data_IF_261580980324
#
_entry.id   IF_261580980324
#
_cell.length_a   1.000
_cell.length_b   1.000
_cell.length_c   1.000
_cell.angle_alpha   90.00
_cell.angle_beta   90.00
_cell.angle_gamma   90.00
#
_symmetry.space_group_name_H-M   'P 1'
#
loop_
_entity.id
_entity.type
_entity.pdbx_description
1 polymer ?
#
# COMPACT_ATOMS: atom_id res chain seq x y z
N UNK A 1 -2.29 1.20 -14.87
CA UNK A 1 -1.59 1.86 -15.26
C UNK A 1 0.11 1.81 -15.13
N UNK A 2 0.48 2.18 -14.32
CA UNK A 2 1.46 2.14 -13.02
C UNK A 2 2.53 0.61 -12.82
N UNK A 3 1.61 -0.38 -12.83
CA UNK A 3 1.97 -1.77 -13.10
C UNK A 3 2.21 -2.36 -14.13
N UNK A 4 1.58 -2.02 -14.91
CA UNK A 4 2.39 -2.23 -16.54
C UNK A 4 3.14 -1.82 -16.83
N UNK A 5 3.90 -0.35 -16.70
CA UNK A 5 5.14 0.39 -16.63
C UNK A 5 5.92 -0.78 -15.83
N UNK A 6 6.34 -0.83 -14.37
CA UNK A 6 6.74 -1.39 -13.64
C UNK A 6 6.99 -3.00 -14.53
N UNK A 7 6.22 -3.59 -14.59
CA UNK A 7 6.31 -4.96 -15.61
C UNK A 7 7.15 -4.83 -16.34
N UNK A 8 7.17 -3.83 -17.14
CA UNK A 8 7.99 -4.03 -18.87
C UNK A 8 9.54 -3.40 -18.52
N UNK A 9 9.38 -2.29 -17.69
CA UNK A 9 10.26 -1.50 -17.61
C UNK A 9 11.23 -1.50 -15.89
N UNK A 10 10.60 -1.63 -14.81
CA UNK A 10 11.00 -1.40 -13.45
C UNK A 10 10.70 -2.80 -12.55
N UNK A 11 10.70 -2.76 -11.49
CA UNK A 11 10.81 -3.77 -10.61
C UNK A 11 10.06 -5.36 -10.82
N UNK A 12 8.93 -4.86 -11.53
CA UNK A 12 8.20 -6.14 -12.35
C UNK A 12 9.23 -6.83 -13.43
N UNK A 13 10.07 -6.63 -13.65
CA UNK A 13 10.68 -7.31 -14.94
C UNK A 13 11.01 -8.82 -14.58
N UNK A 14 10.64 -9.95 -15.30
CA UNK A 14 11.41 -10.94 -15.53
C UNK A 14 10.43 -12.04 -14.51
N UNK A 15 9.22 -11.40 -14.25
CA UNK A 15 8.46 -12.52 -13.55
C UNK A 15 7.09 -12.56 -14.47
N UNK A 16 6.45 -13.69 -14.59
CA UNK A 16 5.41 -14.15 -15.32
C UNK A 16 4.04 -13.15 -14.93
N UNK A 17 3.99 -13.09 -13.11
CA UNK A 17 3.12 -12.64 -12.36
C UNK A 17 3.22 -11.39 -11.15
N UNK A 18 2.21 -10.63 -10.99
CA UNK A 18 3.20 -9.22 -10.02
C UNK A 18 1.63 -8.77 -9.66
N UNK A 19 1.39 -8.28 -8.62
CA UNK A 19 0.39 -7.50 -8.10
C UNK A 19 1.22 -6.11 -7.83
N UNK A 20 0.84 -5.03 -7.74
CA UNK A 20 1.24 -3.60 -7.19
C UNK A 20 0.39 -2.78 -6.28
N UNK A 21 0.66 -2.54 -5.35
CA UNK A 21 0.06 -1.71 -4.31
C UNK A 21 0.93 -0.03 -4.47
N UNK A 22 0.32 1.11 -4.37
CA UNK A 22 0.30 2.36 -4.68
C UNK A 22 -0.32 3.03 -3.52
N UNK A 23 -0.22 2.91 -2.59
CA UNK A 23 -0.27 4.13 -1.11
C UNK A 23 0.29 5.12 -1.49
N UNK A 24 -1.15 6.54 -1.80
CA UNK A 24 -0.86 7.50 -2.23
C UNK A 24 -1.88 8.58 -1.13
N UNK A 25 -3.09 9.62 -2.21
CA UNK A 25 -3.92 9.81 -1.79
C UNK A 25 -4.94 9.05 -1.59
N UNK A 26 -4.86 8.10 -2.03
CA UNK A 26 -5.94 6.46 -2.04
C UNK A 26 -4.69 5.59 -2.03
N UNK A 27 -5.67 4.45 -2.24
CA UNK A 27 -4.73 3.12 -2.95
C UNK A 27 -4.88 2.31 -3.73
N UNK A 28 -4.28 2.98 -5.08
CA UNK A 28 -4.81 1.88 -5.97
C UNK A 28 -3.76 0.94 -6.13
N UNK A 29 -4.11 -0.27 -6.88
CA UNK A 29 -3.24 -1.41 -7.27
C UNK A 29 -3.96 -1.77 -8.98
N UNK A 30 -2.89 -3.03 -8.51
CA UNK A 30 -3.15 -3.77 -10.60
C UNK A 30 -2.11 -4.96 -10.24
N UNK A 31 -2.74 -5.67 -11.93
CA UNK A 31 -2.12 -7.77 -11.35
C UNK A 31 -1.99 -7.60 -12.54
N UNK A 32 -0.99 -8.38 -13.17
CA UNK A 32 -0.39 -9.23 -14.08
C UNK A 32 -0.20 -10.21 -13.94
N UNK A 33 -1.05 -11.13 -15.03
CA UNK A 33 -0.80 -12.72 -15.11
C UNK A 33 -0.44 -13.14 -16.23
N UNK A 34 -0.04 -14.24 -16.38
CA UNK A 34 0.66 -14.08 -17.84
C UNK A 34 0.67 -13.34 -18.35
N UNK A 35 2.27 -12.31 -18.10
CA UNK A 35 2.33 -11.18 -18.90
C UNK A 35 1.17 -9.82 -19.48
N UNK A 36 -0.56 -10.42 -19.05
CA UNK A 36 -1.12 -9.77 -19.53
C UNK A 36 -1.70 -8.50 -17.97
N UNK A 37 -2.36 -7.11 -18.35
CA UNK A 37 -2.55 -6.93 -17.08
C UNK A 37 -4.29 -7.23 -16.70
N UNK A 38 -4.74 -7.51 -15.77
CA UNK A 38 -6.12 -8.00 -15.23
C UNK A 38 -7.21 -7.12 -15.20
N UNK A 39 -8.31 -6.94 -16.13
CA UNK A 39 -9.01 -5.78 -15.67
C UNK A 39 -10.00 -5.99 -15.30
N UNK A 40 -10.76 -7.58 -15.38
CA UNK A 40 -11.89 -8.25 -14.73
C UNK A 40 -12.66 -7.79 -15.92
N UNK A 41 -14.37 -8.57 -15.37
CA UNK A 41 -15.42 -8.16 -16.37
C UNK A 41 -15.51 -6.90 -16.77
N UNK A 42 -15.70 -5.53 -15.67
CA UNK A 42 -16.09 -4.21 -15.68
C UNK A 42 -15.17 -3.71 -15.29
N UNK A 43 -14.02 -4.19 -15.78
CA UNK A 43 -12.50 -3.00 -15.67
C UNK A 43 -12.38 -2.28 -13.62
N UNK A 44 -13.09 -3.55 -13.27
CA UNK A 44 -12.84 -3.32 -11.87
C UNK A 44 -12.11 -4.18 -11.04
N UNK A 45 -11.21 -4.83 -11.65
CA UNK A 45 -10.10 -6.10 -10.72
C UNK A 45 -9.08 -5.21 -10.20
N UNK A 46 -8.48 -5.88 -8.99
CA UNK A 46 -7.00 -4.93 -8.40
C UNK A 46 -7.73 -4.26 -8.02
N UNK A 47 -9.13 -3.65 -7.43
CA UNK A 47 -9.55 -2.54 -6.39
C UNK A 47 -9.08 -2.73 -4.92
N UNK A 48 -7.68 -3.16 -4.81
CA UNK A 48 -7.43 -3.52 -3.30
C UNK A 48 -7.59 -2.59 -2.17
N UNK A 49 -7.29 -1.40 -2.44
CA UNK A 49 -7.75 -0.64 -1.47
C UNK A 49 -8.93 -0.51 -0.92
N UNK A 50 -10.45 -1.37 -1.48
CA UNK A 50 -11.22 -1.75 -0.93
C UNK A 50 -11.61 -2.79 -0.66
N UNK A 51 -10.50 -3.76 0.12
CA UNK A 51 -10.74 -4.54 0.48
C UNK A 51 -10.51 -4.58 2.16
N UNK A 52 -11.59 -5.35 2.52
CA UNK A 52 -11.87 -4.87 3.76
C UNK A 52 -10.86 -5.39 4.91
N UNK A 53 -10.14 -4.73 5.82
CA UNK A 53 -9.01 -5.38 6.49
C UNK A 53 -9.05 -5.55 7.94
N UNK A 54 -10.06 -4.53 8.40
CA UNK A 54 -10.68 -4.40 9.55
C UNK A 54 -12.05 -4.13 9.92
N UNK A 55 -12.74 -5.21 10.02
CA UNK A 55 -14.49 -4.62 10.18
C UNK A 55 -14.95 -3.87 11.11
N UNK A 56 -14.10 -3.28 11.98
CA UNK A 56 -13.85 -2.30 12.91
C UNK A 56 -13.15 -0.87 12.67
N UNK A 57 -12.58 -1.11 11.73
CA UNK A 57 -11.76 0.14 11.21
C UNK A 57 -11.98 1.16 10.73
N UNK A 58 -11.42 2.27 10.06
CA UNK A 58 -11.77 3.40 9.91
C UNK A 58 -12.78 3.52 8.49
N UNK A 59 -13.45 4.64 8.48
CA UNK A 59 -14.79 4.78 7.56
C UNK A 59 -14.04 5.24 6.20
N UNK A 60 -14.23 4.17 5.21
CA UNK A 60 -13.53 4.47 4.09
C UNK A 60 -14.94 5.53 3.11
N UNK A 61 -14.00 6.74 1.95
CA UNK A 61 -14.80 7.41 0.95
C UNK A 61 -15.92 6.25 0.29
N UNK A 62 -15.83 5.19 -0.02
CA UNK A 62 -16.49 4.55 -0.60
C UNK A 62 -18.03 3.90 0.36
N UNK A 63 -17.89 4.49 1.69
CA UNK A 63 -19.18 4.20 2.72
C UNK A 63 -18.83 3.19 3.50
N UNK A 64 -17.93 2.26 3.24
CA UNK A 64 -17.66 1.06 4.20
C UNK A 64 -16.73 1.29 5.27
N UNK A 65 -16.73 0.65 6.22
CA UNK A 65 -15.85 0.31 7.19
C UNK A 65 -14.30 -0.47 6.96
N UNK A 66 -13.33 -0.04 7.00
CA UNK A 66 -12.13 -0.94 7.45
C UNK A 66 -11.71 -1.48 5.91
N UNK A 67 -11.60 -0.64 4.89
CA UNK A 67 -10.99 -0.64 3.71
C UNK A 67 -9.56 -0.57 3.90
N UNK A 68 -8.74 -1.36 3.37
CA UNK A 68 -7.19 -0.86 3.33
C UNK A 68 -6.81 0.46 2.84
N UNK A 69 -7.36 1.26 1.99
CA UNK A 69 -7.31 2.41 1.42
C UNK A 69 -7.31 3.54 3.07
N UNK A 70 -8.88 3.35 3.76
CA UNK A 70 -8.74 3.86 4.61
C UNK A 70 -7.48 3.78 5.94
N UNK A 71 -7.30 2.76 5.60
CA UNK A 71 -5.96 2.40 6.67
C UNK A 71 -4.79 3.01 6.28
N UNK A 72 -4.21 2.81 4.81
CA UNK A 72 -3.02 2.92 4.16
C UNK A 72 -2.48 4.30 3.60
N UNK A 73 -3.67 4.60 3.25
CA UNK A 73 -3.46 5.83 2.26
C UNK A 73 -3.05 7.52 3.20
N UNK A 74 -2.67 8.73 2.57
CA UNK A 74 -2.12 10.00 3.20
C UNK A 74 -3.87 9.76 3.79
N UNK A 75 -5.12 10.01 3.34
CA UNK A 75 -5.93 10.20 3.62
C UNK A 75 -6.41 9.60 4.78
N UNK A 76 -6.35 8.49 5.08
CA UNK A 76 -6.31 7.49 6.42
C UNK A 76 -5.25 8.21 7.52
N UNK A 77 -4.24 8.40 6.90
CA UNK A 77 -3.38 9.08 8.48
C UNK A 77 -4.08 10.42 8.58
N UNK A 78 -4.41 11.17 7.96
CA UNK A 78 -4.62 12.44 8.22
C UNK A 78 -6.29 12.61 8.92
N UNK A 79 -6.90 11.64 8.40
CA UNK A 79 -8.41 10.97 9.33
C UNK A 79 -7.81 10.39 11.20
N UNK A 80 -6.89 9.52 10.96
CA UNK A 80 -6.74 8.83 12.07
C UNK A 80 -5.42 9.85 13.53
N UNK A 81 -4.84 10.46 12.32
CA UNK A 81 -4.30 11.62 13.27
C UNK A 81 -5.50 12.36 13.99
N UNK A 82 -6.26 12.83 12.88
CA UNK A 82 -6.74 13.88 13.62
C UNK A 82 -7.84 13.40 14.68
N UNK A 83 -8.50 11.73 14.57
CA UNK A 83 -9.08 11.39 15.45
C UNK A 83 -7.96 11.06 17.15
N UNK A 84 -6.72 10.77 16.82
CA UNK A 84 -5.88 10.81 17.98
C UNK A 84 -6.13 12.10 18.91
N UNK A 85 -5.40 13.11 18.01
CA UNK A 85 -5.54 14.58 18.53
C UNK A 85 -6.86 15.05 19.24
N UNK A 86 -7.86 14.69 18.50
CA UNK A 86 -9.40 15.25 19.39
C UNK A 86 -9.37 14.25 20.13
N UNK A 87 -8.61 13.38 20.98
CA UNK A 87 -8.97 12.30 22.01
C UNK A 87 -7.48 12.98 23.14
N UNK A 88 -7.21 13.80 22.36
CA UNK A 88 -5.92 14.64 23.39
C UNK A 88 -4.57 13.75 23.38
N UNK A 89 -4.23 13.33 22.11
CA UNK A 89 -2.89 12.28 21.95
C UNK A 89 -2.19 13.88 21.61
N UNK A 90 -0.65 14.30 21.97
CA UNK A 90 0.59 14.89 21.65
C UNK A 90 0.89 14.39 20.37
N UNK A 91 0.84 15.33 19.14
CA UNK A 91 1.79 14.96 18.04
C UNK A 91 2.36 16.62 17.82
N UNK A 92 3.37 16.75 17.38
CA UNK A 92 4.06 17.87 16.35
C UNK A 92 3.59 18.01 14.89
N UNK A 93 2.80 17.24 14.48
CA UNK A 93 1.93 17.36 13.59
C UNK A 93 1.11 18.30 14.01
N UNK A 94 0.57 19.23 12.85
CA UNK A 94 -0.69 19.83 12.79
C UNK A 94 -1.76 19.33 11.98
N UNK A 95 -2.54 18.46 12.33
CA UNK A 95 -3.12 17.14 11.93
C UNK A 95 -4.40 18.10 10.87
N UNK A 96 -4.23 19.62 11.11
CA UNK A 96 -5.30 20.07 10.03
C UNK A 96 -4.51 20.45 8.59
N UNK A 97 -2.72 20.28 8.38
CA UNK A 97 -2.41 20.85 7.34
C UNK A 97 -0.96 20.31 8.06
N UNK A 98 -0.84 19.36 6.86
CA UNK A 98 0.94 18.66 6.78
C UNK A 98 1.02 17.75 5.77
N UNK A 99 2.09 17.64 5.39
CA UNK A 99 2.63 17.31 4.08
C UNK A 99 3.41 15.81 4.22
N UNK A 100 3.62 14.85 2.94
CA UNK A 100 4.16 13.68 3.52
C UNK A 100 5.89 13.91 3.85
N UNK A 101 6.56 14.81 3.96
CA UNK A 101 7.57 15.29 4.69
C UNK A 101 7.65 15.89 6.03
N UNK A 102 6.88 15.92 6.39
CA UNK A 102 6.60 16.76 8.09
C UNK A 102 6.27 14.77 9.04
N UNK A 103 5.41 14.07 8.27
CA UNK A 103 5.26 12.72 8.29
C UNK A 103 6.62 11.75 8.39
N UNK A 104 7.92 12.04 8.19
CA UNK A 104 8.78 11.51 7.93
C UNK A 104 9.97 12.40 9.00
N UNK A 105 9.99 13.58 9.52
CA UNK A 105 10.02 14.33 10.31
C UNK A 105 9.83 13.90 11.64
N UNK A 106 8.42 13.99 11.93
CA UNK A 106 8.33 13.61 13.01
C UNK A 106 8.44 12.00 13.46
N UNK A 107 8.54 10.99 12.95
CA UNK A 107 9.08 9.72 12.81
C UNK A 107 9.94 9.59 13.11
N UNK A 108 11.04 10.39 12.39
CA UNK A 108 12.33 10.40 13.12
C UNK A 108 12.48 10.92 13.97
N UNK A 109 11.69 12.01 14.47
CA UNK A 109 11.99 12.63 15.89
C UNK A 109 11.11 12.03 16.73
N UNK A 110 10.70 10.97 16.76
CA UNK A 110 10.26 9.76 17.45
C UNK A 110 8.34 9.79 18.11
N UNK A 111 8.10 10.83 17.37
CA UNK A 111 6.70 10.89 17.34
C UNK A 111 5.69 9.98 17.84
N UNK A 112 5.65 9.55 18.91
CA UNK A 112 4.50 8.41 19.29
C UNK A 112 3.38 7.80 18.32
N UNK A 113 2.52 8.99 18.39
CA UNK A 113 1.40 9.05 17.68
C UNK A 113 1.41 8.46 16.08
N UNK A 114 2.67 9.43 15.38
CA UNK A 114 2.96 8.99 13.89
C UNK A 114 3.61 7.20 14.03
N UNK A 115 4.21 6.90 14.90
CA UNK A 115 4.87 5.82 14.92
C UNK A 115 3.83 4.68 14.76
N UNK A 116 2.68 4.73 16.38
CA UNK A 116 1.97 3.84 16.04
C UNK A 116 0.77 4.09 15.12
N UNK A 117 0.58 5.12 14.33
CA UNK A 117 -0.38 5.19 13.22
C UNK A 117 0.32 4.23 12.14
N UNK A 118 1.66 4.37 11.68
CA UNK A 118 2.95 4.30 10.66
C UNK A 118 2.54 2.38 10.89
N UNK A 119 3.14 2.04 12.16
CA UNK A 119 2.89 0.36 12.55
C UNK A 119 1.83 0.08 12.29
N UNK A 120 0.87 0.57 12.22
CA UNK A 120 -0.52 0.01 12.33
C UNK A 120 -0.74 -0.15 10.96
N UNK A 121 -0.60 1.09 9.80
CA UNK A 121 -0.28 1.13 8.43
C UNK A 121 0.20 0.11 8.09
N UNK A 122 1.44 -0.19 8.43
CA UNK A 122 2.54 -1.36 7.55
C UNK A 122 1.94 -2.61 7.83
N UNK A 123 1.27 -2.79 9.34
CA UNK A 123 0.64 -4.44 9.32
C UNK A 123 -0.62 -4.23 8.41
N UNK A 124 -1.66 -3.64 8.70
CA UNK A 124 -2.61 -3.73 7.57
C UNK A 124 -2.30 -3.90 6.10
N UNK A 125 -1.22 -3.18 6.09
CA UNK A 125 -0.99 -3.37 4.22
C UNK A 125 -0.22 -5.21 4.25
N UNK A 126 0.88 -5.57 5.44
CA UNK A 126 1.09 -6.98 5.23
C UNK A 126 0.02 -7.77 4.59
N UNK A 127 -0.68 -7.85 6.20
CA UNK A 127 -2.11 -8.28 5.46
C UNK A 127 -2.94 -8.66 4.15
N UNK A 128 -3.04 -7.28 3.54
CA UNK A 128 -3.75 -6.76 2.52
C UNK A 128 -2.62 -7.13 1.52
N UNK A 129 -1.38 -7.40 1.15
CA UNK A 129 -0.76 -8.34 0.51
C UNK A 129 -0.80 -10.09 0.77
N UNK A 130 -0.73 -10.38 2.08
CA UNK A 130 -1.20 -11.75 2.30
C UNK A 130 -2.55 -12.24 1.74
N UNK A 131 -3.70 -11.23 1.44
CA UNK A 131 -4.79 -11.62 1.25
C UNK A 131 -4.50 -11.76 -0.79
N UNK A 132 -4.21 -11.01 -1.02
CA UNK A 132 -3.47 -10.75 -2.63
C UNK A 132 -2.90 -12.44 -2.80
N UNK A 133 -1.86 -12.65 -2.17
CA UNK A 133 -1.11 -14.16 -2.08
C UNK A 133 -2.08 -14.88 -2.16
N UNK A 134 -2.85 -14.92 -0.94
CA UNK A 134 -3.66 -16.27 -1.27
C UNK A 134 -4.62 -16.42 -2.15
N UNK A 135 -5.03 -15.29 -2.84
CA UNK A 135 -6.05 -15.58 -3.75
C UNK A 135 -5.42 -15.68 -5.25
N UNK A 136 -4.12 -14.88 -5.34
CA UNK A 136 -3.94 -14.80 -6.83
C UNK A 136 -2.66 -16.03 -6.80
N UNK A 137 -1.82 -15.93 -6.13
CA UNK A 137 -0.04 -17.12 -6.29
C UNK A 137 0.81 -16.28 -7.01
N UNK A 138 0.66 -14.42 -6.73
CA UNK A 138 1.24 -14.31 -7.77
C UNK A 138 3.18 -14.35 -7.32
N UNK A 139 4.24 -14.04 -7.90
CA UNK A 139 5.28 -14.03 -7.92
C UNK A 139 6.11 -12.75 -7.17
N UNK A 140 5.37 -11.63 -7.47
CA UNK A 140 5.89 -10.61 -7.14
C UNK A 140 4.78 -9.67 -6.88
N UNK A 141 4.98 -8.87 -5.20
CA UNK A 141 4.63 -7.97 -5.24
C UNK A 141 5.43 -6.69 -4.95
N UNK A 142 5.06 -5.67 -6.08
CA UNK A 142 5.59 -4.37 -6.03
C UNK A 142 4.68 -3.20 -4.53
N UNK A 143 5.78 -2.06 -4.33
CA UNK A 143 5.26 -1.36 -3.13
C UNK A 143 5.68 0.21 -3.60
N UNK A 144 4.75 0.87 -4.26
CA UNK A 144 4.91 2.43 -4.45
C UNK A 144 5.08 3.27 -3.03
N UNK A 145 4.43 4.17 -3.19
CA UNK A 145 3.89 5.58 -2.33
C UNK A 145 5.41 6.11 -2.01
N UNK A 146 5.38 7.72 -1.62
CA UNK A 146 6.00 8.03 -0.72
C UNK A 146 6.76 8.04 0.44
N UNK A 147 5.45 7.79 1.20
CA UNK A 147 5.75 7.40 2.49
C UNK A 147 7.04 5.87 3.03
N UNK A 148 6.24 4.93 1.88
CA UNK A 148 6.75 3.48 2.13
C UNK A 148 8.06 4.05 1.35
N UNK A 149 8.41 4.03 0.47
CA UNK A 149 9.78 4.22 0.37
C UNK A 149 10.60 5.03 0.87
N UNK A 150 10.21 6.43 1.51
CA UNK A 150 10.81 7.08 2.13
C UNK A 150 11.45 6.72 3.80
N UNK A 151 10.68 5.57 3.97
CA UNK A 151 10.84 4.85 5.48
C UNK A 151 10.47 3.36 5.09
N UNK A 152 11.15 2.75 3.90
CA UNK A 152 11.22 1.21 3.58
C UNK A 152 11.88 0.50 4.76
N UNK A 153 13.32 0.93 5.19
CA UNK A 153 14.26 0.47 6.22
C UNK A 153 13.25 0.16 7.05
N UNK A 154 12.21 0.66 7.86
CA UNK A 154 12.24 0.89 8.91
C UNK A 154 10.09 -0.20 8.91
N UNK A 155 9.75 0.18 7.65
CA UNK A 155 8.65 -0.47 7.07
C UNK A 155 8.25 -1.81 6.98
N UNK A 156 9.21 -1.76 5.62
CA UNK A 156 9.40 -2.93 4.83
C UNK A 156 8.92 -4.50 5.75
N UNK A 157 10.43 -4.28 6.78
CA UNK A 157 10.26 -5.64 7.41
C UNK A 157 9.07 -5.61 8.41
N UNK A 158 7.92 -4.80 8.91
CA UNK A 158 6.81 -4.84 9.13
C UNK A 158 5.94 -5.36 8.86
N UNK A 159 6.02 -5.29 7.40
CA UNK A 159 5.01 -5.64 5.91
C UNK A 159 5.34 -6.57 5.96
N UNK A 160 6.92 -7.14 5.50
CA UNK A 160 6.80 -8.86 5.38
C UNK A 160 6.52 -9.72 6.25
N UNK A 161 6.58 -9.12 7.85
CA UNK A 161 6.47 -9.97 8.55
C UNK A 161 4.75 -10.52 8.88
N UNK A 162 4.14 -9.50 8.54
CA UNK A 162 3.19 -9.66 8.74
C UNK A 162 2.10 -10.46 7.67
N UNK A 163 2.90 -10.16 6.35
CA UNK A 163 2.61 -10.52 5.26
C UNK A 163 2.81 -12.00 5.63
N UNK A 164 3.53 -12.68 5.64
CA UNK A 164 4.27 -13.92 6.14
C UNK A 164 3.27 -14.25 7.11
N UNK A 165 2.73 -14.16 8.51
CA UNK A 165 2.32 -14.49 9.24
C UNK A 165 0.89 -15.15 8.63
N UNK A 166 0.31 -13.96 7.77
CA UNK A 166 -1.05 -14.37 7.31
C UNK A 166 -1.05 -14.96 6.05
N UNK A 167 -0.44 -15.22 4.84
CA UNK A 167 0.01 -16.03 4.09
C UNK A 167 -0.18 -17.53 4.41
N UNK A 168 -0.98 -18.34 3.59
CA UNK A 168 -1.42 -19.53 3.87
C UNK A 168 0.19 -20.58 3.71
N UNK A 169 0.02 -21.74 4.73
CA UNK A 169 1.55 -22.35 4.79
C UNK A 169 2.61 -22.11 3.65
N UNK A 170 3.18 -21.73 2.81
CA UNK A 170 4.14 -21.96 1.82
C UNK A 170 4.04 -20.70 0.94
N UNK A 171 2.76 -20.17 1.19
CA UNK A 171 2.35 -19.20 -0.21
C UNK A 171 3.24 -17.77 -0.19
N UNK A 172 4.45 -17.42 0.68
CA UNK A 172 5.38 -16.41 0.57
C UNK A 172 6.53 -16.99 -0.12
N UNK A 173 6.50 -18.74 -0.15
CA UNK A 173 7.86 -19.27 -0.89
C UNK A 173 8.09 -18.84 -1.86
N UNK A 174 9.27 -17.59 -2.42
CA UNK A 174 9.69 -17.60 -3.49
C UNK A 174 8.92 -15.98 -3.95
N UNK A 175 7.95 -15.60 -3.19
CA UNK A 175 7.59 -14.01 -3.35
C UNK A 175 8.75 -13.18 -2.64
N UNK A 176 8.56 -12.24 -3.98
CA UNK A 176 9.44 -10.98 -3.42
C UNK A 176 8.81 -9.84 -3.23
N UNK A 177 8.73 -9.05 -2.54
CA UNK A 177 8.44 -7.99 -2.01
C UNK A 177 9.69 -6.51 -2.33
N UNK A 178 8.91 -5.97 -3.61
CA UNK A 178 9.78 -4.65 -3.83
C UNK A 178 9.27 -3.46 -3.88
N UNK A 179 9.90 -2.73 -3.69
CA UNK A 179 9.17 -1.04 -3.49
C UNK A 179 9.85 -1.26 -5.43
N UNK A 180 9.03 -0.20 -5.53
CA UNK A 180 8.60 0.74 -7.07
C UNK A 180 10.03 0.97 -7.73
N UNK A 181 10.44 0.69 -8.94
CA UNK A 181 11.32 1.85 -9.30
C UNK A 181 11.56 2.94 -9.94
N UNK A 182 10.20 2.86 -10.97
CA UNK A 182 9.78 3.89 -11.96
C UNK A 182 9.30 4.98 -11.39
N UNK A 183 8.94 5.37 -9.76
CA UNK A 183 8.58 6.55 -8.93
C UNK A 183 6.97 6.96 -9.24
N UNK A 184 7.45 8.37 -9.61
CA UNK A 184 5.98 9.55 -10.15
C UNK A 184 5.54 8.99 -11.61
N UNK A 185 6.96 9.07 -12.45
CA UNK A 185 6.85 8.82 -13.55
C UNK A 185 5.95 7.43 -14.53
N UNK A 186 5.86 5.98 -13.34
CA UNK A 186 5.32 4.87 -13.86
C UNK A 186 3.58 5.20 -14.26
N UNK A 187 2.89 6.06 -13.79
CA UNK A 187 1.13 6.02 -14.30
C UNK A 187 1.23 6.60 -15.35
N UNK A 188 2.26 7.75 -16.24
CA UNK A 188 2.51 8.35 -17.54
C UNK A 188 2.81 7.46 -18.44
N UNK A 189 4.23 6.71 -18.18
CA UNK A 189 4.88 5.85 -19.11
C UNK A 189 3.74 4.43 -19.37
N UNK A 190 3.40 4.25 -17.66
CA UNK A 190 1.74 3.01 -18.29
C UNK A 190 0.70 3.44 -19.07
N UNK A 191 0.36 4.69 -18.98
CA UNK A 191 -0.21 5.17 -20.00
C UNK A 191 -0.06 4.96 -21.28
N UNK A 192 1.05 5.09 -21.78
CA UNK A 192 1.64 5.84 -23.10
C UNK A 192 1.25 4.10 -23.84
N UNK A 193 1.16 3.14 -23.14
CA UNK A 193 1.46 1.68 -23.86
C UNK A 193 0.08 0.72 -23.76
N UNK A 194 -0.98 1.94 -23.43
CA UNK A 194 -2.45 1.32 -23.77
C UNK A 194 -2.64 2.06 -25.39
N UNK A 195 -2.56 1.37 -26.61
CA UNK A 195 -3.13 1.23 -27.68
C UNK A 195 -4.57 0.81 -27.96
#
# INVERSE_FOLDING_TARGET
>A
MATLAEYKFGAGQGVSSLFTFYPGTGLGGGYIYEGKLVTGFNSTAAEVGHVVIDIDGPLCKCGRHGCLEAIVSYHGIKTMLGEKVSKGAASVIDHTSFRAVDIFEAWRKGDQVISELLEYQARALGIGIANVINITGVERIILGGTIYHELQDDLLPIIEKNAIKHAIGNGMDGVNILMNELGDEAPALGASMLD
#
